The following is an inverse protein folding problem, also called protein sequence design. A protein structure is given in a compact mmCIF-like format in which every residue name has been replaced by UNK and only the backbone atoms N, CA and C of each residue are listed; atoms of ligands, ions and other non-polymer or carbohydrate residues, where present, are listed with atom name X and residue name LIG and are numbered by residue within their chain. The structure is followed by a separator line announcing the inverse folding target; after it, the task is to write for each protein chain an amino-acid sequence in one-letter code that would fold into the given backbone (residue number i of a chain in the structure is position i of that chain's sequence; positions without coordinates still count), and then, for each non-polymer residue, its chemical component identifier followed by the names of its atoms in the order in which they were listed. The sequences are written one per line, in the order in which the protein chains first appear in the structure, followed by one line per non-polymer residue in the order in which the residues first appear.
data_IF_799606168080
#
_entry.id   IF_799606168080
#
_cell.length_a   1.000
_cell.length_b   1.000
_cell.length_c   1.000
_cell.angle_alpha   90.00
_cell.angle_beta   90.00
_cell.angle_gamma   90.00
#
_symmetry.space_group_name_H-M   'P 1'
#
loop_
_entity.id
_entity.type
_entity.pdbx_description
1 polymer ?
#
# COMPACT_ATOMS: atom_id res chain seq x y z
N UNK A 1 49.69 -39.21 -2.34
CA UNK A 1 49.03 -38.56 -1.20
C UNK A 1 49.32 -37.45 -1.37
N UNK A 2 48.36 -36.57 -2.00
CA UNK A 2 48.26 -35.04 -2.34
C UNK A 2 46.62 -34.71 -1.81
N UNK A 3 46.87 -34.01 -0.71
CA UNK A 3 45.63 -33.75 -0.06
C UNK A 3 45.62 -31.95 -0.36
N UNK A 4 44.12 -32.27 -1.43
CA UNK A 4 43.91 -30.99 -1.92
C UNK A 4 42.90 -30.34 -0.93
N UNK A 5 43.06 -28.99 -0.05
CA UNK A 5 42.50 -28.13 1.09
C UNK A 5 41.38 -27.45 -0.10
N UNK A 6 40.17 -27.96 0.02
CA UNK A 6 39.08 -26.97 -0.66
C UNK A 6 38.76 -26.05 0.25
N UNK A 7 39.45 -24.92 0.14
CA UNK A 7 38.80 -23.29 0.36
C UNK A 7 37.39 -23.09 0.18
N UNK A 8 36.29 -23.23 0.83
CA UNK A 8 35.24 -22.89 1.04
C UNK A 8 35.31 -20.85 1.46
N UNK A 9 35.24 -20.75 0.35
CA UNK A 9 34.96 -19.03 0.66
C UNK A 9 33.32 -18.73 0.45
N UNK A 10 33.03 -18.25 2.01
CA UNK A 10 31.80 -17.91 2.77
C UNK A 10 32.02 -16.44 1.96
N UNK A 11 30.88 -16.22 0.93
CA UNK A 11 30.43 -15.07 0.30
C UNK A 11 29.50 -14.96 1.31
N UNK A 12 29.74 -13.71 2.36
CA UNK A 12 28.76 -13.06 3.05
C UNK A 12 28.03 -11.83 2.42
N UNK A 13 26.45 -12.08 1.62
CA UNK A 13 25.75 -11.85 1.39
C UNK A 13 25.19 -10.83 2.52
N UNK A 14 25.82 -9.08 2.16
CA UNK A 14 25.59 -7.98 2.98
C UNK A 14 23.74 -7.99 2.58
N UNK A 15 22.74 -8.07 3.63
CA UNK A 15 22.14 -7.39 3.77
C UNK A 15 22.02 -6.13 4.11
N UNK A 16 21.78 -5.15 3.23
CA UNK A 16 21.78 -3.43 3.67
C UNK A 16 20.44 -3.30 4.56
N UNK A 17 20.30 -2.41 5.56
CA UNK A 17 19.02 -2.36 6.19
C UNK A 17 18.18 -1.99 5.03
N UNK A 18 17.12 -1.85 4.90
CA UNK A 18 16.37 -1.26 4.35
C UNK A 18 16.07 -0.11 5.35
N UNK A 19 15.83 1.00 4.95
CA UNK A 19 15.62 2.58 5.49
C UNK A 19 13.86 2.67 5.48
N UNK A 20 13.28 3.03 6.51
CA UNK A 20 11.91 3.11 6.60
C UNK A 20 12.08 4.32 5.68
N UNK A 21 10.79 4.09 4.97
CA UNK A 21 10.76 5.70 3.91
C UNK A 21 9.30 6.94 4.21
N UNK A 22 9.47 7.53 4.17
CA UNK A 22 8.47 8.59 4.26
C UNK A 22 7.47 8.52 2.90
N UNK A 23 6.45 7.81 2.44
CA UNK A 23 5.51 8.10 1.26
C UNK A 23 4.42 9.20 1.72
N UNK A 24 4.56 10.48 1.06
CA UNK A 24 3.87 11.67 0.85
C UNK A 24 2.66 11.21 0.09
N UNK A 25 1.30 11.23 0.74
CA UNK A 25 0.08 10.88 0.14
C UNK A 25 -0.68 12.27 0.31
N UNK A 26 -1.03 13.09 -1.08
CA UNK A 26 -2.04 14.66 -0.90
C UNK A 26 -3.32 13.91 -0.68
N UNK A 27 -4.15 14.63 -0.24
CA UNK A 27 -6.06 14.77 0.01
C UNK A 27 -6.24 15.89 -0.99
N UNK A 28 -6.78 15.57 -2.28
CA UNK A 28 -6.90 16.27 -3.36
C UNK A 28 -8.02 17.26 -3.88
N UNK A 29 -8.81 17.74 -3.55
CA UNK A 29 -10.42 18.04 -4.51
C UNK A 29 -10.18 17.54 -6.26
N UNK A 30 -9.24 17.66 -6.72
CA UNK A 30 -9.03 17.57 -8.08
C UNK A 30 -7.98 17.06 -8.58
N UNK A 31 -7.09 15.93 -8.92
CA UNK A 31 -5.99 16.09 -9.36
C UNK A 31 -5.43 16.48 -11.18
N UNK A 32 -4.51 16.36 -11.57
CA UNK A 32 -4.05 17.04 -12.96
C UNK A 32 -4.96 16.41 -13.92
N UNK A 33 -5.43 15.18 -13.63
CA UNK A 33 -5.86 14.29 -15.17
C UNK A 33 -7.49 14.74 -15.04
N UNK A 34 -7.56 15.56 -13.97
CA UNK A 34 -9.22 16.13 -13.43
C UNK A 34 -10.33 14.92 -12.96
N UNK A 35 -9.82 13.83 -12.27
CA UNK A 35 -10.32 13.22 -11.36
C UNK A 35 -10.55 13.94 -9.71
N UNK A 36 -11.69 13.84 -9.32
CA UNK A 36 -12.34 14.90 -8.27
C UNK A 36 -12.32 13.98 -7.16
N UNK A 37 -11.63 14.09 -5.59
CA UNK A 37 -12.00 14.00 -4.35
C UNK A 37 -10.96 12.83 -4.55
N UNK A 38 -9.75 12.90 -4.46
CA UNK A 38 -8.62 11.51 -4.77
C UNK A 38 -7.33 11.82 -3.88
N UNK A 39 -6.76 10.66 -3.65
CA UNK A 39 -5.94 10.58 -2.75
C UNK A 39 -4.57 10.96 -4.27
N UNK A 40 -3.61 11.75 -4.04
CA UNK A 40 -2.44 11.38 -5.20
C UNK A 40 -1.86 10.22 -6.01
N UNK A 41 -1.88 8.88 -5.34
CA UNK A 41 -1.88 7.62 -5.40
C UNK A 41 -3.15 7.11 -5.03
N UNK A 42 -3.64 6.37 -5.61
CA UNK A 42 -4.86 5.33 -5.11
C UNK A 42 -4.20 4.09 -4.96
N UNK A 43 -2.97 3.37 -6.14
CA UNK A 43 -2.24 2.17 -5.31
C UNK A 43 -0.88 2.80 -5.08
N UNK A 44 -0.82 2.26 -3.61
CA UNK A 44 0.10 2.68 -2.67
C UNK A 44 1.11 1.45 -2.30
N UNK A 45 2.56 1.69 -2.82
CA UNK A 45 3.26 0.40 -2.75
C UNK A 45 4.48 1.11 -1.47
N UNK A 46 4.30 0.35 -0.09
CA UNK A 46 5.17 0.66 1.00
C UNK A 46 5.39 -0.97 1.21
N UNK A 47 6.99 -0.78 2.49
CA UNK A 47 7.37 -1.92 2.48
C UNK A 47 7.22 -1.83 4.50
N UNK A 48 7.70 -3.14 5.08
CA UNK A 48 7.80 -2.74 6.86
C UNK A 48 8.40 -1.98 7.34
N UNK A 49 8.16 -0.90 7.95
CA UNK A 49 8.62 -0.07 8.33
C UNK A 49 8.39 1.22 7.81
N UNK A 50 7.48 1.32 7.08
CA UNK A 50 7.73 2.85 6.01
C UNK A 50 6.50 3.42 7.06
N UNK A 51 6.45 4.87 6.54
CA UNK A 51 5.43 5.67 7.07
C UNK A 51 4.51 6.59 5.91
N UNK A 52 3.67 6.18 5.62
CA UNK A 52 2.27 6.56 4.80
C UNK A 52 1.64 7.66 5.49
N UNK A 53 2.53 8.88 5.04
CA UNK A 53 1.77 10.09 5.79
C UNK A 53 0.47 10.90 4.57
N UNK A 54 -0.08 11.00 4.97
CA UNK A 54 -1.79 11.35 4.41
C UNK A 54 -1.75 13.04 5.12
N UNK A 55 -1.56 13.87 3.51
CA UNK A 55 -1.39 15.46 4.08
C UNK A 55 -2.52 16.04 2.95
N UNK A 56 -3.62 17.20 3.91
CA UNK A 56 -4.53 17.62 3.45
C UNK A 56 -3.93 18.88 2.74
N UNK A 57 -3.45 18.72 1.68
CA UNK A 57 -3.67 19.80 0.54
C UNK A 57 -4.46 20.04 -0.23
N UNK A 58 -5.66 19.96 -0.18
CA UNK A 58 -6.81 20.67 0.14
C UNK A 58 -7.80 20.59 1.24
N UNK A 59 -9.01 21.26 1.37
CA UNK A 59 -9.65 21.09 2.74
C UNK A 59 -10.82 20.05 2.33
N UNK A 60 -10.89 19.67 3.54
CA UNK A 60 -12.46 18.79 3.36
C UNK A 60 -11.87 17.11 3.60
N UNK A 61 -10.90 16.93 3.70
CA UNK A 61 -10.48 15.55 3.50
C UNK A 61 -9.95 15.11 4.97
N UNK A 62 -9.59 13.44 5.60
CA UNK A 62 -9.70 12.90 5.97
C UNK A 62 -8.50 11.47 5.67
N UNK A 63 -7.88 11.08 5.89
CA UNK A 63 -7.50 9.36 5.26
C UNK A 63 -7.91 8.38 7.43
N UNK A 64 -8.14 7.32 6.93
CA UNK A 64 -8.59 6.26 7.69
C UNK A 64 -8.51 4.73 7.20
N UNK A 65 -7.97 4.19 7.90
CA UNK A 65 -8.43 2.67 7.72
C UNK A 65 -9.82 2.18 7.73
N UNK A 66 -10.07 1.11 6.82
CA UNK A 66 -11.52 0.61 6.58
C UNK A 66 -11.48 -0.76 7.76
N UNK A 67 -12.75 -0.86 8.28
CA UNK A 67 -12.79 -1.89 9.68
C UNK A 67 -12.90 -3.29 8.87
N UNK A 68 -12.05 -4.34 9.30
CA UNK A 68 -11.77 -5.54 9.37
C UNK A 68 -11.45 -5.51 7.40
N UNK A 69 -10.23 -4.29 6.92
CA UNK A 69 -10.07 -4.29 5.75
C UNK A 69 -8.63 -3.71 5.65
N UNK A 70 -7.77 -4.71 6.65
CA UNK A 70 -6.42 -4.55 7.29
C UNK A 70 -5.83 -5.68 7.41
N UNK A 71 -4.75 -5.45 7.33
CA UNK A 71 -3.73 -7.19 7.87
C UNK A 71 -4.36 -7.07 9.25
N UNK A 72 -3.83 -8.84 9.89
CA UNK A 72 -4.16 -9.37 11.24
C UNK A 72 -2.54 -8.36 11.66
N UNK A 73 -3.13 -7.85 12.85
CA UNK A 73 -2.01 -7.40 13.54
C UNK A 73 -1.66 -5.83 13.37
N UNK A 74 -2.34 -5.62 12.15
CA UNK A 74 -2.08 -4.05 12.13
C UNK A 74 -2.63 -3.15 12.52
N UNK A 75 -2.27 -2.49 13.06
CA UNK A 75 -3.14 -1.08 13.91
C UNK A 75 -4.26 -0.32 12.98
N UNK A 76 -5.03 0.11 13.50
CA UNK A 76 -5.97 0.75 12.22
C UNK A 76 -5.97 1.82 12.78
N UNK A 77 -5.77 2.99 11.87
CA UNK A 77 -5.98 4.42 12.13
C UNK A 77 -7.09 5.45 11.41
N UNK A 78 -7.75 6.64 12.03
CA UNK A 78 -8.49 7.47 11.50
C UNK A 78 -8.12 8.70 11.88
N UNK A 79 -7.66 9.57 10.91
CA UNK A 79 -7.24 10.90 10.58
C UNK A 79 -8.58 11.91 10.89
N UNK A 80 -8.34 13.27 11.88
CA UNK A 80 -8.88 14.08 11.84
C UNK A 80 -9.17 15.26 10.30
N UNK A 81 -10.00 15.49 10.00
CA UNK A 81 -10.77 16.40 8.96
C UNK A 81 -9.62 17.38 9.16
N UNK A 82 -9.02 17.80 7.98
CA UNK A 82 -7.79 18.98 7.81
C UNK A 82 -6.81 18.50 8.49
N UNK A 83 -6.47 17.66 8.91
CA UNK A 83 -5.05 17.19 9.47
C UNK A 83 -4.52 16.44 8.95
N UNK A 84 -2.53 16.24 9.28
CA UNK A 84 -2.16 15.22 8.67
C UNK A 84 -1.95 14.48 9.35
N UNK A 85 -2.48 13.24 8.92
CA UNK A 85 -2.00 11.72 10.31
C UNK A 85 -1.10 10.69 9.26
N UNK A 86 -0.06 10.04 9.85
CA UNK A 86 0.72 9.27 9.62
C UNK A 86 -0.02 7.64 9.82
N UNK A 87 0.73 6.93 8.84
CA UNK A 87 0.47 5.42 9.13
C UNK A 87 1.70 4.49 9.37
N UNK A 88 2.03 3.75 10.35
CA UNK A 88 3.15 3.12 10.23
C UNK A 88 2.79 1.51 9.78
N UNK A 89 3.48 1.31 8.57
CA UNK A 89 3.28 0.11 8.24
C UNK A 89 4.10 -0.95 8.75
N UNK A 90 3.64 -2.08 10.05
CA UNK A 90 4.07 -3.03 10.62
C UNK A 90 3.53 -4.11 9.83
N UNK A 91 2.54 -4.24 9.29
CA UNK A 91 2.23 -5.95 8.86
C UNK A 91 2.52 -6.01 7.25
N UNK A 92 2.65 -7.15 6.55
CA UNK A 92 2.31 -7.63 5.38
C UNK A 92 1.13 -7.41 5.02
N UNK A 93 0.35 -7.14 3.48
CA UNK A 93 -0.73 -7.65 3.28
C UNK A 93 -1.61 -6.01 2.35
N UNK A 94 -2.40 -5.91 2.06
CA UNK A 94 -3.38 -4.93 2.28
C UNK A 94 -3.84 -4.18 2.75
N UNK A 95 -4.01 -2.84 2.55
CA UNK A 95 -5.24 -2.10 3.72
C UNK A 95 -5.76 -1.00 2.92
N UNK A 96 -7.08 -1.08 2.97
CA UNK A 96 -8.45 -0.44 2.20
C UNK A 96 -7.94 1.33 3.34
N UNK A 97 -8.44 2.36 2.75
CA UNK A 97 -8.11 3.53 3.01
C UNK A 97 -8.59 4.48 2.22
N UNK A 98 -9.28 5.34 3.15
CA UNK A 98 -10.88 5.93 2.65
C UNK A 98 -11.01 7.10 3.73
N UNK A 99 -11.43 8.30 2.44
CA UNK A 99 -11.31 9.55 3.19
C UNK A 99 -13.17 9.74 3.44
N UNK A 100 -13.66 9.40 4.73
CA UNK A 100 -14.56 9.44 5.24
C UNK A 100 -15.75 10.46 4.71
N UNK A 101 -15.85 11.52 4.24
CA UNK A 101 -16.97 12.17 3.48
C UNK A 101 -16.78 11.83 2.19
N UNK A 102 -15.87 11.34 1.84
CA UNK A 102 -16.09 11.04 0.58
C UNK A 102 -16.11 9.99 -0.06
N UNK A 103 -15.97 9.08 0.58
CA UNK A 103 -15.49 7.47 0.05
C UNK A 103 -16.51 7.00 -0.62
N UNK A 104 -17.88 7.37 -1.02
CA UNK A 104 -18.48 7.55 -1.76
C UNK A 104 -18.93 7.62 -2.82
N UNK A 105 -17.69 8.49 -3.15
CA UNK A 105 -17.53 9.18 -4.31
C UNK A 105 -16.46 8.50 -4.88
N UNK A 106 -15.56 8.13 -4.52
CA UNK A 106 -14.76 7.19 -4.72
C UNK A 106 -13.02 7.32 -4.18
N UNK A 107 -13.11 7.98 -3.32
CA UNK A 107 -11.64 8.80 -2.80
C UNK A 107 -11.70 8.09 -1.72
N UNK A 108 -10.97 6.59 -2.35
CA UNK A 108 -10.49 5.39 -1.53
C UNK A 108 -8.73 5.55 -1.94
N UNK A 109 -8.15 4.47 -1.17
CA UNK A 109 -6.56 4.07 -1.67
C UNK A 109 -6.48 2.55 -1.20
N UNK A 110 -5.72 1.88 -1.68
CA UNK A 110 -5.13 0.61 -1.35
C UNK A 110 -3.50 0.40 -1.48
N UNK A 111 -3.27 0.31 -0.12
CA UNK A 111 -1.55 0.08 0.30
C UNK A 111 -1.57 -1.98 -0.22
N UNK A 112 -0.28 -1.18 -0.36
CA UNK A 112 0.31 -3.24 -0.66
C UNK A 112 1.48 -3.12 0.20
N UNK A 113 1.55 -4.01 0.46
CA UNK A 113 3.01 -4.21 1.51
C UNK A 113 3.45 -5.55 1.00
N UNK A 114 4.75 -5.78 0.73
CA UNK A 114 5.73 -6.67 0.59
C UNK A 114 4.99 -7.74 -0.83
N UNK A 115 4.03 -6.74 -1.66
CA UNK A 115 3.52 -8.03 -2.68
C UNK A 115 2.67 -8.98 -2.11
N UNK A 116 2.27 -8.81 -0.83
CA UNK A 116 1.37 -10.07 -0.16
C UNK A 116 0.08 -9.30 -0.28
N UNK A 117 -0.48 -10.25 -1.04
CA UNK A 117 -2.09 -10.07 -1.62
C UNK A 117 -3.38 -11.03 -0.74
N UNK A 118 -2.73 -11.99 0.45
CA UNK A 118 -3.40 -13.15 0.98
C UNK A 118 -4.66 -12.72 1.32
N UNK A 119 -4.91 -11.19 1.95
CA UNK A 119 -6.27 -10.34 2.11
C UNK A 119 -7.04 -9.73 1.75
N UNK A 120 -6.74 -9.78 0.19
CA UNK A 120 -7.64 -9.44 -0.45
C UNK A 120 -8.96 -10.07 -0.75
N UNK A 121 -9.93 -10.99 -0.14
CA UNK A 121 -11.01 -10.88 0.30
C UNK A 121 -11.71 -10.47 1.38
N UNK A 122 -10.74 -9.75 2.59
CA UNK A 122 -11.12 -8.90 3.17
C UNK A 122 -11.61 -7.15 2.78
N UNK A 123 -10.72 -6.90 1.84
CA UNK A 123 -10.87 -5.60 0.95
C UNK A 123 -12.34 -6.12 0.22
N UNK A 124 -12.28 -6.84 -0.16
CA UNK A 124 -13.48 -7.20 -1.34
C UNK A 124 -14.96 -6.95 -0.04
N UNK A 125 -14.54 -7.54 0.55
CA UNK A 125 -15.98 -7.82 1.78
C UNK A 125 -16.00 -6.52 2.81
N UNK A 126 -15.05 -5.33 2.41
CA UNK A 126 -14.82 -4.35 3.43
C UNK A 126 -16.25 -3.13 2.31
N UNK A 127 -17.18 -3.70 2.79
CA UNK A 127 -18.77 -2.77 2.12
C UNK A 127 -18.98 -0.97 2.33
N UNK A 128 -17.75 -0.73 1.34
CA UNK A 128 -17.41 0.41 1.54
C UNK A 128 -18.38 0.91 0.10
N UNK A 129 -19.44 2.37 0.56
CA UNK A 129 -20.33 2.21 -0.45
C UNK A 129 -19.87 3.62 -1.83
N UNK A 130 -20.96 2.95 -2.46
CA UNK A 130 -21.02 3.35 -4.45
C UNK A 130 -19.75 3.29 -5.03
N UNK A 131 -19.11 4.09 -5.27
CA UNK A 131 -18.17 4.20 -6.27
C UNK A 131 -16.26 3.89 -5.50
N UNK A 132 -16.69 4.21 -4.31
CA UNK A 132 -15.53 3.70 -3.46
C UNK A 132 -15.68 2.14 -3.64
N UNK A 133 -16.13 1.49 -3.36
CA UNK A 133 -16.27 0.13 -3.47
C UNK A 133 -15.57 -0.04 -4.63
N UNK A 134 -16.20 0.20 -5.92
CA UNK A 134 -16.11 -0.26 -7.13
C UNK A 134 -14.99 -0.08 -7.37
N UNK A 135 -13.69 1.30 -7.01
CA UNK A 135 -12.36 1.32 -6.86
C UNK A 135 -11.31 0.52 -6.25
N UNK A 136 -12.15 0.16 -5.16
CA UNK A 136 -10.78 -0.76 -4.13
C UNK A 136 -10.96 -2.02 -4.96
N UNK A 137 -12.25 -2.80 -5.82
CA UNK A 137 -12.17 -3.80 -6.30
C UNK A 137 -11.22 -3.54 -7.44
N UNK A 138 -10.78 -2.66 -8.26
CA UNK A 138 -10.45 -2.13 -9.51
C UNK A 138 -9.11 -2.30 -8.91
N UNK A 139 -8.54 -1.53 -7.69
CA UNK A 139 -7.13 -1.59 -7.36
C UNK A 139 -6.57 -3.03 -7.01
N UNK A 140 -7.32 -3.82 -6.26
CA UNK A 140 -7.01 -5.03 -6.30
C UNK A 140 -6.63 -5.89 -7.39
N UNK A 141 -7.47 -5.60 -8.20
CA UNK A 141 -7.49 -6.38 -9.50
C UNK A 141 -6.13 -5.58 -10.22
N UNK A 142 -5.74 -4.49 -10.11
CA UNK A 142 -4.62 -3.64 -11.15
C UNK A 142 -3.17 -4.88 -9.66
N UNK A 143 -3.23 -4.88 -8.48
CA UNK A 143 -1.90 -5.23 -7.94
C UNK A 143 -1.65 -6.66 -8.02
N UNK A 144 -2.72 -7.37 -8.34
CA UNK A 144 -2.54 -8.48 -9.02
C UNK A 144 -2.24 -8.60 -10.13
N UNK A 145 -2.64 -7.78 -11.06
CA UNK A 145 -1.39 -7.86 -12.51
C UNK A 145 -0.63 -7.52 -12.43
N UNK A 146 0.29 -6.06 -11.93
CA UNK A 146 1.49 -5.89 -11.21
C UNK A 146 2.23 -6.99 -10.99
N UNK A 147 1.58 -7.60 -10.01
CA UNK A 147 2.53 -8.68 -9.23
C UNK A 147 3.13 -9.83 -10.31
N UNK A 148 1.70 -10.35 -10.65
CA UNK A 148 2.03 -11.31 -12.18
C UNK A 148 3.08 -11.03 -13.07
N UNK A 149 2.85 -9.23 -13.49
CA UNK A 149 4.06 -9.38 -14.25
C UNK A 149 5.36 -9.30 -13.94
N UNK A 150 5.66 -8.97 -13.00
CA UNK A 150 6.55 -8.84 -12.62
C UNK A 150 7.71 -10.32 -12.09
N UNK A 151 7.27 -11.08 -11.64
CA UNK A 151 7.46 -12.39 -11.95
C UNK A 151 7.84 -13.16 -12.86
N UNK A 152 7.12 -12.59 -14.03
CA UNK A 152 7.44 -13.16 -15.49
C UNK A 152 8.40 -12.88 -16.19
N UNK A 153 8.80 -11.54 -15.74
CA UNK A 153 10.43 -10.54 -16.21
C UNK A 153 11.20 -11.41 -15.52
N UNK A 154 11.16 -11.78 -14.37
CA UNK A 154 12.24 -12.30 -13.59
C UNK A 154 12.95 -13.58 -14.47
N UNK A 155 12.20 -14.87 -14.95
CA UNK A 155 12.41 -15.72 -15.15
C UNK A 155 13.32 -15.91 -17.11
N UNK A 156 13.33 -14.62 -17.65
CA UNK A 156 13.72 -14.57 -19.00
C UNK A 156 15.16 -14.24 -18.67
N UNK A 157 16.14 -14.19 -17.76
CA UNK A 157 17.60 -13.73 -17.66
C UNK A 157 18.05 -15.14 -16.99
N UNK A 158 18.27 -15.92 -17.48
CA UNK A 158 18.94 -16.97 -17.42
C UNK A 158 19.48 -18.04 -18.27
#
# INVERSE_FOLDING_TARGET
MKTTLLAIALSVASAAPALADIIEIEMLNKNEDGDRMVFSQELIRAEVGDIIRFVPTDKSHNAQSVKDALPEGQEPFRGRVNQAIEYEVTETGLTAVVCLPHQAMGMVALVVVGDDLSNADDILNARVPGKGGDKLEALVEEAKSLITTDESSTDQSS
#
